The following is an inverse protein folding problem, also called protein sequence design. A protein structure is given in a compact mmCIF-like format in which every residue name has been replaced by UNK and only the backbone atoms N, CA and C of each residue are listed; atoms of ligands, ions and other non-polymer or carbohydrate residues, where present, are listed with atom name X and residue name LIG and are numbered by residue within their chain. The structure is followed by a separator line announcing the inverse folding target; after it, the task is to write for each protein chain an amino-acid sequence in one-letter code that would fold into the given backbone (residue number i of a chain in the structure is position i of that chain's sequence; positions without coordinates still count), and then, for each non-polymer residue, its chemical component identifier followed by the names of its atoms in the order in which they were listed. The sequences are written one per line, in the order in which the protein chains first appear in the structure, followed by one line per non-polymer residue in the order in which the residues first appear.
data_IF_473962671344
#
_entry.id   IF_473962671344
#
_cell.length_a   1.000
_cell.length_b   1.000
_cell.length_c   1.000
_cell.angle_alpha   90.00
_cell.angle_beta   90.00
_cell.angle_gamma   90.00
#
_symmetry.space_group_name_H-M   'P 1'
#
loop_
_entity.id
_entity.type
_entity.pdbx_description
1 polymer ?
#
# COMPACT_ATOMS: atom_id res chain seq x y z
N UNK A 1 -20.37 5.55 -9.13
CA UNK A 1 -20.56 4.26 -9.54
C UNK A 1 -19.28 3.50 -8.84
N UNK A 2 -20.12 2.78 -7.89
CA UNK A 2 -19.58 1.72 -6.89
C UNK A 2 -20.49 0.30 -7.13
N UNK A 3 -21.21 -0.18 -7.89
CA UNK A 3 -21.77 -0.80 -8.09
C UNK A 3 -21.09 -1.87 -8.44
N UNK A 4 -20.78 -2.86 -7.29
CA UNK A 4 -19.77 -4.46 -7.17
C UNK A 4 -20.47 -5.49 -8.04
N UNK A 5 -20.55 -4.89 -9.68
CA UNK A 5 -20.98 -5.81 -10.70
C UNK A 5 -20.11 -7.16 -11.11
N UNK A 6 -20.47 -7.65 -11.51
CA UNK A 6 -19.29 -9.12 -12.41
C UNK A 6 -19.42 -8.15 -13.86
N UNK A 7 -18.21 -8.82 -14.26
CA UNK A 7 -17.61 -8.16 -16.01
C UNK A 7 -18.54 -8.48 -16.69
N UNK A 8 -19.36 -9.64 -16.64
CA UNK A 8 -20.80 -9.99 -17.39
C UNK A 8 -21.94 -8.66 -17.09
N UNK A 9 -21.99 -8.49 -16.01
CA UNK A 9 -23.36 -7.61 -15.91
C UNK A 9 -22.53 -6.32 -16.05
N UNK A 10 -21.76 -6.12 -15.54
CA UNK A 10 -20.91 -4.51 -16.18
C UNK A 10 -20.94 -4.47 -17.39
N UNK A 11 -20.54 -5.63 -18.50
CA UNK A 11 -20.36 -5.35 -19.65
C UNK A 11 -21.89 -5.41 -20.72
N UNK A 12 -22.82 -5.92 -20.11
CA UNK A 12 -24.39 -5.91 -20.28
C UNK A 12 -24.99 -4.12 -19.88
N UNK A 13 -24.67 -3.79 -19.22
CA UNK A 13 -24.87 -2.34 -18.79
C UNK A 13 -24.58 -1.52 -19.62
N UNK A 14 -23.07 -1.42 -20.01
CA UNK A 14 -22.35 -0.60 -20.64
C UNK A 14 -22.72 -0.95 -22.33
N UNK A 15 -23.73 -1.80 -22.94
CA UNK A 15 -24.27 -2.44 -23.86
C UNK A 15 -22.84 -2.84 -24.87
N UNK A 16 -22.09 -3.89 -24.12
CA UNK A 16 -20.44 -3.90 -24.79
C UNK A 16 -20.66 -5.52 -24.70
N UNK A 17 -20.14 -6.13 -25.89
CA UNK A 17 -20.27 -7.95 -25.36
C UNK A 17 -18.73 -7.61 -24.42
N UNK A 18 -19.07 -9.56 -23.57
CA UNK A 18 -17.64 -9.36 -22.60
C UNK A 18 -16.32 -8.92 -23.23
N UNK A 19 -15.89 -9.64 -24.41
CA UNK A 19 -14.78 -9.43 -24.92
C UNK A 19 -14.58 -8.17 -25.23
N UNK A 20 -15.59 -7.49 -26.21
CA UNK A 20 -15.58 -5.64 -25.89
C UNK A 20 -15.11 -5.05 -24.88
N UNK A 21 -15.67 -4.99 -23.87
CA UNK A 21 -15.37 -4.39 -22.74
C UNK A 21 -13.98 -4.85 -22.00
N UNK A 22 -13.69 -6.51 -22.28
CA UNK A 22 -11.88 -6.45 -21.82
C UNK A 22 -11.32 -6.03 -22.90
N UNK A 23 -11.43 -5.94 -24.16
CA UNK A 23 -10.72 -4.82 -24.99
C UNK A 23 -10.32 -2.92 -24.86
N UNK A 24 -11.60 -2.91 -24.62
CA UNK A 24 -11.96 -1.33 -23.85
C UNK A 24 -10.67 -1.01 -22.58
N UNK A 25 -10.97 -1.93 -21.52
CA UNK A 25 -10.25 -1.93 -20.35
C UNK A 25 -8.43 -2.16 -20.83
N UNK A 26 -8.03 -2.41 -21.76
CA UNK A 26 -6.84 -2.31 -22.46
C UNK A 26 -6.87 -0.93 -23.11
N UNK A 27 -7.16 -0.09 -23.29
CA UNK A 27 -6.84 1.22 -24.09
C UNK A 27 -6.25 1.76 -22.85
N UNK A 28 -5.03 2.65 -23.21
CA UNK A 28 -4.38 3.54 -22.35
C UNK A 28 -5.62 4.56 -21.61
N UNK A 29 -6.09 5.47 -22.33
CA UNK A 29 -7.40 6.37 -21.41
C UNK A 29 -8.21 5.54 -20.64
N UNK A 30 -8.31 4.16 -20.66
CA UNK A 30 -9.36 3.54 -19.87
C UNK A 30 -8.75 3.09 -18.70
N UNK A 31 -7.38 2.91 -18.95
CA UNK A 31 -6.68 1.76 -18.20
C UNK A 31 -6.22 2.93 -16.94
N UNK A 32 -5.78 4.35 -17.38
CA UNK A 32 -5.70 5.39 -16.58
C UNK A 32 -6.47 6.34 -15.49
N UNK A 33 -7.84 6.09 -16.39
CA UNK A 33 -9.04 6.58 -15.91
C UNK A 33 -9.54 5.52 -14.80
N UNK A 34 -9.25 4.21 -14.68
CA UNK A 34 -9.63 3.26 -13.81
C UNK A 34 -8.63 3.52 -12.84
N UNK A 35 -7.33 3.28 -12.93
CA UNK A 35 -6.92 3.83 -11.84
C UNK A 35 -6.34 5.06 -11.40
N UNK A 36 -6.97 6.06 -11.95
CA UNK A 36 -7.29 8.06 -11.41
C UNK A 36 -8.69 6.83 -10.23
N UNK A 37 -9.32 6.49 -10.71
CA UNK A 37 -10.57 6.10 -9.70
C UNK A 37 -10.73 5.53 -8.88
N UNK A 38 -9.48 4.40 -9.01
CA UNK A 38 -8.50 3.31 -7.69
C UNK A 38 -8.38 4.12 -6.81
N UNK A 39 -7.44 4.87 -6.44
CA UNK A 39 -6.46 5.76 -5.85
C UNK A 39 -7.55 6.65 -5.57
N UNK A 40 -8.53 7.50 -6.04
CA UNK A 40 -9.38 8.22 -5.41
C UNK A 40 -10.52 7.63 -4.11
N UNK A 41 -10.81 6.47 -4.37
CA UNK A 41 -11.59 5.20 -3.94
C UNK A 41 -10.53 4.95 -2.42
N UNK A 42 -9.42 4.34 -3.22
CA UNK A 42 -8.06 4.22 -1.51
C UNK A 42 -8.59 5.36 -0.62
N UNK A 43 -8.29 6.82 -1.39
CA UNK A 43 -7.93 7.57 -0.56
C UNK A 43 -8.88 8.13 0.40
N UNK A 44 -10.11 7.78 -0.44
CA UNK A 44 -11.99 8.00 0.43
C UNK A 44 -12.06 7.12 1.80
N UNK A 45 -11.40 5.78 1.74
CA UNK A 45 -11.43 4.43 2.32
C UNK A 45 -10.41 4.96 3.74
N UNK A 46 -9.48 5.20 3.23
CA UNK A 46 -8.55 5.42 3.80
C UNK A 46 -8.48 6.42 5.28
N UNK A 47 -9.25 7.59 4.38
CA UNK A 47 -9.72 8.71 5.16
C UNK A 47 -10.99 8.32 6.10
N UNK A 48 -11.59 7.40 5.74
CA UNK A 48 -13.01 6.93 6.75
C UNK A 48 -12.48 5.59 7.44
N UNK A 49 -11.04 5.43 7.69
CA UNK A 49 -10.62 4.37 8.46
C UNK A 49 -10.25 4.59 10.16
N UNK A 50 -10.03 5.34 10.71
CA UNK A 50 -10.38 6.25 11.85
C UNK A 50 -11.47 6.36 12.23
N UNK A 51 -12.39 6.77 11.47
CA UNK A 51 -13.87 6.63 12.24
C UNK A 51 -14.78 5.37 12.15
N UNK A 52 -14.21 4.71 10.92
CA UNK A 52 -14.77 3.59 11.20
C UNK A 52 -14.29 2.38 11.96
N UNK A 53 -12.83 2.90 12.63
CA UNK A 53 -12.18 2.04 13.50
C UNK A 53 -12.83 2.41 15.03
N UNK A 54 -12.60 3.28 15.37
CA UNK A 54 -13.72 4.02 16.37
C UNK A 54 -14.63 3.24 16.59
N UNK A 55 -15.76 3.24 15.80
CA UNK A 55 -17.03 2.95 15.53
C UNK A 55 -17.06 1.06 15.74
N UNK A 56 -16.49 0.53 15.15
CA UNK A 56 -16.16 -0.49 15.66
C UNK A 56 -15.71 -1.14 17.19
N UNK A 57 -14.76 -0.07 17.75
CA UNK A 57 -14.30 -0.38 19.24
C UNK A 57 -15.81 -0.03 20.26
N UNK A 58 -16.18 1.09 19.91
CA UNK A 58 -17.83 0.96 20.01
C UNK A 58 -18.55 0.10 20.62
N UNK A 59 -19.04 -0.71 19.14
CA UNK A 59 -19.71 -1.65 18.92
C UNK A 59 -18.84 -3.36 20.13
N UNK A 60 -17.53 -3.16 19.68
CA UNK A 60 -16.47 -3.96 20.73
C UNK A 60 -16.84 -3.84 21.98
N UNK A 61 -17.14 -2.67 22.60
CA UNK A 61 -17.60 -2.19 23.86
C UNK A 61 -18.68 -3.17 24.52
N UNK A 62 -19.93 -2.22 23.77
CA UNK A 62 -21.21 -2.57 23.81
C UNK A 62 -21.35 -4.39 23.90
N UNK A 63 -20.84 -5.31 22.79
CA UNK A 63 -20.50 -6.58 22.47
C UNK A 63 -20.32 -7.05 24.22
N UNK A 64 -19.31 -6.38 24.66
CA UNK A 64 -18.50 -6.92 25.60
C UNK A 64 -19.24 -6.93 27.38
N UNK A 65 -20.20 -5.99 27.23
CA UNK A 65 -21.34 -5.66 28.46
C UNK A 65 -22.31 -6.76 27.84
N UNK A 66 -22.75 -7.24 26.90
CA UNK A 66 -24.07 -8.22 26.43
C UNK A 66 -24.36 -9.19 27.24
N UNK A 67 -25.20 -9.24 27.86
CA UNK A 67 -25.05 -11.07 28.42
C UNK A 67 -25.07 -12.11 27.30
N UNK A 68 -25.84 -11.59 26.35
CA UNK A 68 -26.00 -12.86 25.29
C UNK A 68 -24.76 -12.84 23.98
N UNK A 69 -23.37 -12.28 24.12
CA UNK A 69 -22.34 -12.85 23.76
C UNK A 69 -21.54 -13.73 24.37
N UNK A 70 -21.23 -14.83 23.46
CA UNK A 70 -20.40 -16.62 23.71
C UNK A 70 -18.87 -15.37 24.26
N UNK A 71 -18.66 -16.01 25.77
CA UNK A 71 -16.92 -15.87 26.27
C UNK A 71 -16.47 -16.11 25.34
N UNK A 72 -15.84 -17.27 24.10
CA UNK A 72 -15.02 -17.14 23.16
C UNK A 72 -14.87 -15.82 22.15
N UNK A 73 -16.69 -15.26 21.72
CA UNK A 73 -16.37 -13.81 21.07
C UNK A 73 -15.66 -13.19 22.19
N UNK A 74 -15.91 -12.56 23.34
CA UNK A 74 -15.77 -11.83 23.96
C UNK A 74 -13.92 -11.77 24.35
N UNK A 75 -13.45 -13.09 24.82
CA UNK A 75 -12.26 -13.37 24.96
C UNK A 75 -11.29 -12.41 23.25
N UNK A 76 -11.73 -13.19 22.28
CA UNK A 76 -11.44 -12.36 21.43
C UNK A 76 -11.52 -11.02 21.05
N UNK A 77 -12.50 -10.44 21.88
CA UNK A 77 -12.86 -8.98 21.64
C UNK A 77 -11.61 -7.80 22.35
N UNK A 78 -11.83 -8.62 23.74
CA UNK A 78 -10.71 -8.59 24.68
C UNK A 78 -9.19 -8.38 23.97
N UNK A 79 -8.80 -9.33 23.10
CA UNK A 79 -7.32 -9.27 22.65
C UNK A 79 -7.33 -8.14 21.94
N UNK A 80 -8.36 -7.92 20.68
CA UNK A 80 -8.70 -6.83 20.10
C UNK A 80 -8.34 -5.56 20.56
N UNK A 81 -8.81 -5.45 21.62
CA UNK A 81 -8.66 -3.96 22.28
C UNK A 81 -7.85 -4.08 22.80
N UNK A 82 -6.89 -4.66 23.67
CA UNK A 82 -5.59 -4.53 23.95
C UNK A 82 -4.30 -4.60 23.18
N UNK A 83 -5.19 -5.26 21.79
CA UNK A 83 -4.07 -4.90 20.61
C UNK A 83 -3.48 -4.01 20.01
N UNK A 84 -4.29 -2.88 20.21
CA UNK A 84 -4.34 -1.45 19.79
C UNK A 84 -3.02 -0.30 19.97
N UNK A 85 -2.40 -0.59 20.96
CA UNK A 85 -0.99 -0.40 21.49
C UNK A 85 0.55 -0.80 20.33
N UNK A 86 0.28 -2.10 19.85
CA UNK A 86 1.65 -2.47 19.05
C UNK A 86 1.85 -2.10 17.78
N UNK A 87 2.48 -0.96 17.56
CA UNK A 87 3.12 0.02 16.66
C UNK A 87 3.34 -1.58 15.70
N UNK A 88 3.13 -1.31 14.42
CA UNK A 88 3.96 -1.96 13.45
C UNK A 88 5.18 -1.66 13.36
N UNK A 89 6.06 -2.95 13.96
CA UNK A 89 7.57 -3.39 13.96
C UNK A 89 7.88 -3.42 12.60
N UNK A 90 8.33 -1.83 11.97
CA UNK A 90 8.67 -1.77 10.78
C UNK A 90 10.24 -2.58 10.83
N UNK A 91 10.07 -4.06 10.61
CA UNK A 91 11.56 -4.67 10.54
C UNK A 91 11.87 -4.39 9.34
N UNK A 92 13.06 -3.19 8.88
CA UNK A 92 13.95 -2.31 7.63
C UNK A 92 15.26 -3.60 7.92
N UNK A 93 14.93 -4.63 7.17
CA UNK A 93 15.94 -5.23 6.51
C UNK A 93 16.71 -4.53 5.50
N UNK A 94 18.30 -3.57 6.18
CA UNK A 94 18.94 -3.57 5.38
C UNK A 94 20.14 -4.62 4.62
N UNK A 95 19.97 -5.20 3.60
CA UNK A 95 20.84 -6.05 3.25
C UNK A 95 21.93 -4.72 2.62
N UNK A 96 23.12 -5.61 3.43
CA UNK A 96 24.60 -4.82 3.15
C UNK A 96 25.59 -5.33 2.03
N UNK A 97 24.58 -6.39 1.69
CA UNK A 97 25.49 -6.84 0.35
C UNK A 97 25.31 -5.69 -0.81
N UNK A 98 24.68 -5.49 -0.98
CA UNK A 98 24.37 -4.83 -2.45
C UNK A 98 25.12 -3.59 -2.67
N UNK A 99 25.66 -3.24 -1.52
CA UNK A 99 26.30 -2.00 -1.58
C UNK A 99 27.85 -2.08 -1.80
N UNK A 100 28.39 -3.32 -2.33
CA UNK A 100 29.81 -3.37 -2.79
C UNK A 100 29.74 -3.31 -4.67
N UNK A 101 28.76 -2.84 -5.16
CA UNK A 101 28.82 -2.21 -6.10
C UNK A 101 28.00 -0.81 -6.65
N UNK A 102 29.35 0.50 -6.51
CA UNK A 102 28.49 1.36 -7.11
C UNK A 102 28.45 2.81 -5.68
N UNK A 103 29.02 3.55 -5.37
CA UNK A 103 28.31 4.63 -4.92
C UNK A 103 28.32 4.47 -3.15
N UNK A 104 29.16 4.51 -2.42
CA UNK A 104 29.13 4.07 -0.67
C UNK A 104 29.84 5.52 -0.76
N UNK A 105 29.40 6.32 0.35
CA UNK A 105 29.77 7.26 1.04
C UNK A 105 30.93 6.54 1.68
N UNK A 106 32.08 6.91 1.27
CA UNK A 106 33.38 6.46 1.95
C UNK A 106 33.52 7.25 3.58
N UNK A 107 33.89 6.74 4.52
CA UNK A 107 34.27 7.28 5.75
C UNK A 107 35.88 7.40 5.72
N UNK A 108 36.27 8.25 5.01
CA UNK A 108 37.53 9.50 5.04
C UNK A 108 37.55 9.95 6.64
N UNK A 109 39.14 8.84 6.89
CA UNK A 109 39.62 9.04 8.27
C UNK A 109 40.53 11.08 8.19
N UNK A 110 40.07 11.49 9.17
CA UNK A 110 40.79 13.09 8.88
C UNK A 110 41.91 12.81 8.62
N UNK A 111 42.75 13.45 7.86
CA UNK A 111 44.40 13.38 7.24
C UNK A 111 44.49 12.72 5.83
N UNK A 112 43.11 11.94 5.24
CA UNK A 112 43.58 11.30 3.98
C UNK A 112 43.37 12.58 2.97
N UNK A 113 44.07 12.63 1.76
CA UNK A 113 43.93 13.30 0.77
C UNK A 113 43.46 12.47 -0.41
N UNK A 114 42.11 12.67 -0.84
CA UNK A 114 41.39 11.95 -1.98
C UNK A 114 42.84 12.99 -3.29
N UNK A 115 43.14 11.99 -4.17
CA UNK A 115 43.51 12.67 -5.16
C UNK A 115 43.24 11.97 -6.21
N UNK A 116 41.94 12.81 -6.95
CA UNK A 116 41.60 12.58 -8.17
C UNK A 116 42.42 12.58 -9.34
N UNK A 117 42.22 11.63 -10.40
CA UNK A 117 43.00 11.52 -11.49
C UNK A 117 42.27 11.61 -12.24
N UNK A 118 42.59 13.39 -13.05
CA UNK A 118 41.83 13.48 -14.75
C UNK A 118 42.18 12.72 -15.38
N UNK A 119 41.70 11.89 -16.02
CA UNK A 119 42.02 11.14 -17.10
C UNK A 119 41.54 12.35 -18.21
N UNK A 120 42.79 12.88 -19.06
CA UNK A 120 42.85 13.79 -20.03
C UNK A 120 42.09 13.18 -21.32
N UNK A 121 41.98 13.70 -22.35
CA UNK A 121 40.96 13.56 -23.43
C UNK A 121 42.51 13.07 -24.44
N UNK A 122 42.62 12.46 -25.45
CA UNK A 122 44.01 12.53 -25.99
C UNK A 122 42.74 12.64 -27.46
N UNK A 123 43.08 13.95 -27.74
CA UNK A 123 42.04 13.90 -29.64
C UNK A 123 43.85 13.72 -30.44
N UNK A 124 43.73 13.38 -31.29
CA UNK A 124 44.82 13.54 -32.58
C UNK A 124 44.65 12.16 -33.50
N UNK A 125 43.58 13.22 -34.55
CA UNK A 125 43.71 12.32 -36.10
C UNK A 125 43.65 11.45 -36.63
#
# INVERSE_FOLDING_TARGET
MQKGLSIAAAAEEAGLSRFGLQKAMKRPSVADFLAETQTRFLSEVNNKRAILRARALDIAADMLNSTDTDSKVKLRLIEMLMADGKAPAVAVHVDASTNVGGGGYEFVRPGARVIEIEDKPQGGE
#
